data_IF_466432056173
#
_entry.id   IF_466432056173
#
_cell.length_a   1.000
_cell.length_b   1.000
_cell.length_c   1.000
_cell.angle_alpha   90.00
_cell.angle_beta   90.00
_cell.angle_gamma   90.00
#
_symmetry.space_group_name_H-M   'P 1'
#
loop_
_entity.id
_entity.type
_entity.pdbx_description
1 polymer ?
#
# COMPACT_ATOMS: atom_id res chain seq x y z
N UNK A 1 -21.42 7.25 -0.19
CA UNK A 1 -20.82 8.05 1.45
C UNK A 1 -19.20 8.22 1.24
N UNK A 2 -18.76 6.31 0.68
CA UNK A 2 -17.37 5.92 0.77
C UNK A 2 -16.89 6.64 0.19
N UNK A 3 -17.03 7.47 -1.07
CA UNK A 3 -16.41 8.71 -2.08
C UNK A 3 -16.02 10.14 -0.94
N UNK A 4 -17.11 10.20 -0.26
CA UNK A 4 -17.42 11.63 0.93
C UNK A 4 -16.10 11.22 2.14
N UNK A 5 -16.40 10.04 2.70
CA UNK A 5 -15.29 9.60 3.59
C UNK A 5 -13.74 9.81 2.94
N UNK A 6 -13.43 9.10 1.24
CA UNK A 6 -12.06 9.42 0.91
C UNK A 6 -12.01 10.79 0.95
N UNK A 7 -12.25 11.74 0.25
CA UNK A 7 -12.66 13.13 0.18
C UNK A 7 -12.32 13.50 1.21
N UNK A 8 -13.21 13.43 2.41
CA UNK A 8 -12.81 14.09 3.56
C UNK A 8 -11.66 13.87 4.42
N UNK A 9 -11.06 12.42 4.06
CA UNK A 9 -9.88 11.83 4.47
C UNK A 9 -8.70 12.88 4.16
N UNK A 10 -8.65 12.48 2.79
CA UNK A 10 -7.76 13.96 2.03
C UNK A 10 -7.62 14.97 2.50
N UNK A 11 -9.36 15.72 2.60
CA UNK A 11 -9.03 17.39 3.02
C UNK A 11 -8.32 16.97 4.81
N UNK A 12 -8.84 16.49 5.53
CA UNK A 12 -8.10 16.36 6.48
C UNK A 12 -6.80 16.05 6.55
N UNK A 13 -6.05 15.00 6.00
CA UNK A 13 -4.74 14.79 5.89
C UNK A 13 -4.40 16.63 5.24
N UNK A 14 -4.45 17.34 4.65
CA UNK A 14 -4.01 18.13 4.00
C UNK A 14 -4.50 19.32 4.63
N UNK A 15 -5.14 19.56 5.94
CA UNK A 15 -5.48 20.19 6.59
C UNK A 15 -4.67 20.33 8.53
N UNK A 16 -4.34 19.07 8.50
CA UNK A 16 -3.42 18.96 9.94
C UNK A 16 -2.09 17.69 9.35
N UNK A 17 -1.05 18.52 8.58
CA UNK A 17 0.29 17.71 8.27
C UNK A 17 0.80 17.53 9.83
N UNK A 18 0.95 18.05 10.51
CA UNK A 18 1.28 17.91 11.73
C UNK A 18 0.71 16.54 12.47
N UNK A 19 -0.08 16.13 12.19
CA UNK A 19 -0.88 14.26 12.84
C UNK A 19 0.00 13.44 11.77
N UNK A 20 0.41 14.02 10.43
CA UNK A 20 1.42 12.77 10.20
C UNK A 20 3.04 12.87 10.37
N UNK A 21 3.12 13.91 10.53
CA UNK A 21 4.80 14.31 10.97
C UNK A 21 4.55 13.58 12.68
N UNK A 22 3.74 13.65 13.72
CA UNK A 22 3.53 13.45 14.96
C UNK A 22 3.79 11.94 15.23
N UNK A 23 2.99 11.46 14.22
CA UNK A 23 2.48 9.73 14.24
C UNK A 23 4.21 9.48 13.50
N UNK A 24 4.45 9.41 12.57
CA UNK A 24 5.87 9.20 12.34
C UNK A 24 7.39 9.71 13.23
N UNK A 25 6.79 10.00 14.19
CA UNK A 25 7.57 10.67 15.37
C UNK A 25 7.63 9.37 16.13
N UNK A 26 6.53 9.20 16.46
CA UNK A 26 6.05 7.93 17.16
C UNK A 26 6.86 6.40 16.73
N UNK A 27 7.05 6.51 15.54
CA UNK A 27 7.61 5.15 14.53
C UNK A 27 9.37 4.82 15.34
N UNK A 28 9.06 3.44 15.70
CA UNK A 28 10.31 2.77 15.87
C UNK A 28 10.45 2.07 14.90
N UNK A 29 11.79 2.50 14.07
CA UNK A 29 12.46 1.34 13.05
C UNK A 29 11.91 1.18 12.03
N UNK A 30 11.07 2.88 11.43
CA UNK A 30 10.75 2.96 10.39
C UNK A 30 9.52 2.72 10.45
N UNK A 31 8.88 2.44 11.34
CA UNK A 31 7.48 1.33 11.51
C UNK A 31 6.35 2.28 12.61
N UNK A 32 5.44 2.90 12.05
CA UNK A 32 4.16 3.76 12.64
C UNK A 32 4.01 2.90 13.89
N UNK A 33 4.00 3.13 15.24
CA UNK A 33 3.17 2.30 16.43
C UNK A 33 1.70 2.45 16.18
N UNK A 34 1.27 3.84 15.83
CA UNK A 34 -0.48 3.99 15.85
C UNK A 34 -0.92 3.12 14.44
N UNK A 35 -0.23 3.32 13.55
CA UNK A 35 -0.68 2.42 12.09
C UNK A 35 -0.59 1.55 12.16
N UNK A 36 0.48 0.51 12.59
CA UNK A 36 0.38 -0.91 12.94
C UNK A 36 -0.67 -1.86 14.31
N UNK A 37 -1.42 -0.64 15.21
CA UNK A 37 -2.05 -0.49 15.63
C UNK A 37 -3.27 -0.56 15.18
N UNK A 38 -3.60 0.50 14.53
CA UNK A 38 -4.92 0.82 13.65
C UNK A 38 -5.25 -1.00 12.52
N UNK A 39 -3.87 -1.04 11.47
CA UNK A 39 -3.41 -2.34 10.70
C UNK A 39 -4.03 -3.76 11.72
N UNK A 40 -3.64 -4.00 12.75
CA UNK A 40 -4.00 -5.00 13.77
C UNK A 40 -5.34 -5.06 13.96
N UNK A 41 -5.88 -4.21 14.55
CA UNK A 41 -7.22 -3.96 14.58
C UNK A 41 -8.12 -4.08 13.22
N UNK A 42 -7.88 -4.11 12.09
CA UNK A 42 -8.47 -4.37 10.65
C UNK A 42 -8.30 -5.76 10.57
N UNK A 43 -7.16 -6.56 10.90
CA UNK A 43 -6.71 -7.90 10.33
C UNK A 43 -6.94 -8.93 11.63
N UNK A 44 -7.37 -8.32 12.58
CA UNK A 44 -7.86 -8.66 14.05
C UNK A 44 -9.16 -9.44 14.05
N UNK A 45 -10.32 -9.03 13.66
CA UNK A 45 -12.09 -10.01 13.71
C UNK A 45 -11.64 -10.62 12.07
N UNK A 46 -10.68 -10.36 10.79
CA UNK A 46 -11.15 -11.36 9.64
C UNK A 46 -10.36 -12.85 10.17
N UNK A 47 -8.67 -12.84 11.37
CA UNK A 47 -8.54 -13.60 11.71
C UNK A 47 -9.61 -14.80 12.38
N UNK A 48 -9.95 -13.49 13.31
CA UNK A 48 -10.79 -14.44 14.30
C UNK A 48 -12.47 -15.07 13.46
N UNK A 49 -12.51 -14.22 12.47
CA UNK A 49 -13.65 -14.70 11.55
C UNK A 49 -13.60 -16.51 10.88
N UNK A 50 -12.11 -16.81 11.24
CA UNK A 50 -12.26 -17.68 10.04
C UNK A 50 -12.06 -19.40 10.64
N UNK A 51 -13.47 -19.95 9.91
CA UNK A 51 -13.36 -21.21 10.24
C UNK A 51 -12.82 -21.95 9.99
N UNK A 52 -11.72 -22.80 10.73
CA UNK A 52 -10.53 -23.95 10.57
C UNK A 52 -11.46 -25.16 9.73
N UNK A 53 -12.50 -25.29 9.51
CA UNK A 53 -13.54 -26.47 9.20
C UNK A 53 -13.70 -26.34 7.92
N UNK A 54 -13.39 -24.79 7.18
CA UNK A 54 -13.76 -24.47 5.82
C UNK A 54 -12.75 -24.13 5.07
N UNK A 55 -11.27 -23.83 6.14
CA UNK A 55 -9.88 -24.34 5.51
C UNK A 55 -9.56 -25.18 5.10
N UNK A 56 -9.72 -26.53 6.03
CA UNK A 56 -9.95 -27.73 5.60
C UNK A 56 -10.38 -28.55 4.65
N UNK A 57 -11.35 -27.89 4.25
CA UNK A 57 -12.14 -28.49 2.80
C UNK A 57 -11.44 -27.68 1.81
N UNK A 58 -10.97 -26.59 1.66
CA UNK A 58 -10.43 -25.58 0.78
C UNK A 58 -9.39 -26.21 1.03
N UNK A 59 -8.42 -26.97 1.48
CA UNK A 59 -7.50 -27.57 0.74
C UNK A 59 -7.61 -28.71 -0.12
N UNK A 60 -8.70 -29.51 -0.19
CA UNK A 60 -8.83 -30.88 -0.34
C UNK A 60 -9.32 -30.45 -1.99
N UNK A 61 -9.56 -28.89 -2.13
CA UNK A 61 -9.27 -28.03 -3.83
C UNK A 61 -9.00 -27.41 -4.16
N UNK A 62 -7.65 -27.24 -4.14
CA UNK A 62 -6.58 -25.87 -4.45
C UNK A 62 -6.68 -25.56 -5.80
N UNK A 63 -7.35 -26.03 -6.45
CA UNK A 63 -7.62 -25.30 -7.98
C UNK A 63 -7.89 -23.94 -7.56
N UNK A 64 -8.99 -23.86 -7.19
CA UNK A 64 -9.26 -21.88 -7.19
C UNK A 64 -8.24 -20.90 -6.23
N UNK A 65 -7.67 -21.68 -5.03
CA UNK A 65 -7.29 -20.98 -4.21
C UNK A 65 -5.50 -21.00 -4.82
N UNK A 66 -4.94 -22.05 -5.57
CA UNK A 66 -3.95 -21.58 -5.97
C UNK A 66 -4.31 -20.87 -7.17
N UNK A 67 -5.13 -20.61 -8.29
CA UNK A 67 -5.21 -19.68 -9.51
C UNK A 67 -5.96 -17.87 -8.86
N UNK A 68 -6.37 -18.08 -7.40
CA UNK A 68 -6.31 -16.39 -6.59
C UNK A 68 -4.60 -16.49 -5.85
N UNK A 69 -3.74 -17.40 -5.64
CA UNK A 69 -2.62 -16.77 -5.40
C UNK A 69 -2.01 -16.42 -6.33
N UNK A 70 -1.71 -17.29 -7.05
CA UNK A 70 -1.08 -16.84 -8.55
C UNK A 70 -1.29 -15.40 -9.65
N UNK A 71 -2.80 -15.51 -9.12
CA UNK A 71 -2.79 -13.69 -10.16
C UNK A 71 -2.87 -12.97 -8.85
N UNK A 72 -3.27 -12.78 -7.44
CA UNK A 72 -2.87 -11.92 -6.56
C UNK A 72 -1.46 -11.41 -6.05
N UNK A 73 -0.85 -12.71 -6.28
CA UNK A 73 0.90 -12.39 -5.53
C UNK A 73 1.78 -12.85 -6.84
N UNK A 74 1.55 -13.41 -8.07
CA UNK A 74 2.48 -13.22 -9.25
C UNK A 74 1.76 -12.48 -10.30
N UNK A 75 0.62 -12.24 -10.49
CA UNK A 75 -0.23 -11.34 -11.68
C UNK A 75 0.02 -9.59 -11.32
N UNK A 76 -0.89 -9.49 -10.24
CA UNK A 76 -0.95 -8.34 -9.68
C UNK A 76 0.38 -7.12 -9.44
N UNK A 77 1.05 -7.89 -8.73
CA UNK A 77 2.70 -7.00 -8.66
C UNK A 77 3.39 -6.52 -10.25
N UNK A 78 3.55 -7.44 -10.58
CA UNK A 78 3.73 -7.05 -12.05
C UNK A 78 3.28 -6.00 -13.09
N UNK A 79 1.76 -6.63 -13.29
CA UNK A 79 0.97 -5.52 -13.45
C UNK A 79 0.43 -4.12 -12.96
N UNK A 80 1.02 -4.33 -11.63
CA UNK A 80 1.24 -2.80 -10.97
C UNK A 80 2.65 -2.07 -11.63
N UNK A 81 3.38 -2.63 -11.48
CA UNK A 81 4.75 -1.80 -12.25
C UNK A 81 4.53 -1.78 -13.80
N UNK A 82 4.13 -2.63 -14.07
CA UNK A 82 4.04 -2.06 -16.08
C UNK A 82 2.54 -0.67 -16.34
N UNK A 83 1.90 -0.96 -15.23
CA UNK A 83 1.15 0.36 -15.33
C UNK A 83 1.68 1.47 -14.84
N UNK A 84 2.29 1.20 -13.47
CA UNK A 84 3.16 2.54 -12.93
C UNK A 84 4.13 3.23 -13.99
N UNK A 85 4.99 2.16 -14.25
CA UNK A 85 6.40 2.37 -15.18
C UNK A 85 5.65 3.25 -16.40
N UNK A 86 4.50 2.55 -17.65
CA UNK A 86 3.93 3.25 -18.28
C UNK A 86 3.51 4.61 -18.47
N UNK A 87 2.68 5.04 -17.09
CA UNK A 87 1.84 6.09 -16.62
C UNK A 87 3.14 7.20 -16.20
N UNK A 88 4.35 6.73 -15.49
CA UNK A 88 4.82 7.40 -14.28
C UNK A 88 6.60 7.58 -14.99
N UNK A 89 6.60 6.61 -15.60
CA UNK A 89 8.37 6.57 -16.48
C UNK A 89 8.67 7.00 -17.83
N UNK A 90 6.83 6.91 -18.28
CA UNK A 90 7.27 6.88 -20.11
C UNK A 90 6.42 8.27 -20.27
N UNK A 91 4.81 8.56 -20.07
CA UNK A 91 4.05 9.78 -20.60
C UNK A 91 4.24 10.66 -19.35
N UNK A 92 4.09 10.77 -18.34
CA UNK A 92 4.09 11.42 -16.97
C UNK A 92 5.62 11.93 -16.56
N UNK A 93 7.10 10.88 -17.68
CA UNK A 93 8.23 11.73 -16.68
C UNK A 93 8.59 13.12 -16.81
N UNK A 94 7.88 13.87 -17.96
CA UNK A 94 8.42 15.43 -18.51
C UNK A 94 7.40 16.06 -17.44
N UNK A 95 6.55 15.56 -16.91
CA UNK A 95 5.13 16.41 -15.88
C UNK A 95 5.79 15.94 -14.26
N UNK A 96 6.68 15.42 -14.03
CA UNK A 96 6.95 15.12 -12.52
C UNK A 96 8.70 15.40 -12.22
N UNK A 97 9.20 16.97 -12.88
CA UNK A 97 10.24 17.47 -12.82
C UNK A 97 10.84 17.66 -10.82
N UNK A 98 12.11 16.84 -10.82
CA UNK A 98 12.68 16.94 -9.36
C UNK A 98 13.21 15.79 -9.04
N UNK A 99 13.83 15.72 -7.66
CA UNK A 99 14.70 15.03 -6.77
C UNK A 99 13.95 14.44 -5.70
N UNK A 100 13.84 13.71 -4.66
CA UNK A 100 13.18 13.47 -3.55
C UNK A 100 14.38 12.70 -2.51
N UNK A 101 14.20 13.71 -1.69
CA UNK A 101 15.88 12.73 -0.47
C UNK A 101 14.94 12.14 0.75
N UNK A 102 14.84 10.94 -0.01
CA UNK A 102 15.06 9.56 0.94
C UNK A 102 15.51 9.73 2.61
N UNK A 103 15.13 9.13 3.31
CA UNK A 103 15.12 8.69 5.09
C UNK A 103 16.76 8.62 5.33
N UNK A 104 17.06 7.76 4.02
CA UNK A 104 18.47 7.69 3.78
C UNK A 104 19.66 8.40 3.49
N UNK A 105 19.46 9.67 2.83
CA UNK A 105 19.83 10.77 2.55
C UNK A 105 20.29 10.34 1.08
N UNK A 106 19.77 9.69 0.26
CA UNK A 106 20.31 9.63 -1.41
C UNK A 106 19.04 10.43 -1.97
N UNK A 107 19.51 11.34 -3.00
CA UNK A 107 18.42 11.49 -3.71
C UNK A 107 18.16 10.59 -5.00
N UNK A 108 16.73 10.90 -5.56
CA UNK A 108 16.27 10.04 -6.20
C UNK A 108 15.03 10.46 -6.51
N UNK A 109 15.34 10.41 -8.45
CA UNK A 109 14.27 11.15 -9.09
C UNK A 109 12.91 10.74 -8.68
N UNK A 110 12.19 11.83 -8.81
CA UNK A 110 10.49 11.52 -8.10
C UNK A 110 10.02 10.63 -9.02
N UNK A 111 9.98 10.35 -10.42
CA UNK A 111 9.29 9.38 -10.93
C UNK A 111 9.37 7.86 -10.70
N UNK A 112 10.88 7.91 -10.35
CA UNK A 112 11.03 6.50 -9.46
C UNK A 112 10.57 5.92 -7.93
N UNK A 113 10.64 7.18 -7.33
CA UNK A 113 10.45 7.17 -5.68
C UNK A 113 8.63 6.62 -6.03
N UNK A 114 8.10 7.69 -6.64
CA UNK A 114 6.66 7.36 -7.10
C UNK A 114 6.24 6.07 -7.49
N UNK A 115 6.80 5.35 -8.47
CA UNK A 115 6.71 4.40 -9.18
C UNK A 115 6.82 2.85 -7.77
N UNK A 116 7.86 3.41 -7.07
CA UNK A 116 8.31 2.53 -5.95
C UNK A 116 6.99 2.31 -5.07
N UNK A 117 6.67 3.71 -4.42
CA UNK A 117 5.75 4.34 -3.87
C UNK A 117 4.36 3.15 -4.28
N UNK A 118 3.99 3.40 -5.51
CA UNK A 118 2.61 2.55 -5.98
C UNK A 118 3.22 1.10 -5.87
N UNK A 119 4.46 0.52 -5.97
CA UNK A 119 4.55 -0.89 -6.26
C UNK A 119 4.37 -1.38 -4.75
N UNK A 120 4.89 -0.45 -3.92
CA UNK A 120 4.74 -1.18 -2.25
C UNK A 120 3.24 -1.08 -1.35
N UNK A 121 2.67 -0.21 -2.09
CA UNK A 121 1.56 0.36 -1.56
C UNK A 121 0.09 -0.67 -2.49
N UNK A 122 0.59 -1.33 -2.87
CA UNK A 122 -0.85 -1.69 -4.35
C UNK A 122 -0.91 -3.26 -4.12
#
# INVERSE_FOLDING_TARGET
WVVLCIGGGIFLGKAAPGVATTLNDFSIYQVSVPIAVCLFFMMYPIMVKIDFAQVLKSTKTPKPVMLTLFINWGIKPFSMLAISYLFLGYLFRDLLPGTEVLANGEEVELWRSYIAGTILLG
#
